data_IF_337549812628
#
_entry.id   IF_337549812628
#
_cell.length_a   1.000
_cell.length_b   1.000
_cell.length_c   1.000
_cell.angle_alpha   90.00
_cell.angle_beta   90.00
_cell.angle_gamma   90.00
#
_symmetry.space_group_name_H-M   'P 1'
#
loop_
_entity.id
_entity.type
_entity.pdbx_description
1 polymer ?
#
# COMPACT_ATOMS: atom_id res chain seq x y z
N UNK A 1 17.00 39.17 -51.51
CA UNK A 1 16.44 38.48 -51.11
C UNK A 1 14.54 38.00 -51.55
N UNK A 2 13.98 37.84 -52.50
CA UNK A 2 13.10 38.20 -52.32
C UNK A 2 11.74 37.84 -52.38
N UNK A 3 11.67 36.56 -51.41
CA UNK A 3 10.15 36.06 -50.43
C UNK A 3 11.32 35.53 -49.17
N UNK A 4 10.34 35.36 -48.02
CA UNK A 4 11.01 34.23 -47.02
C UNK A 4 9.57 33.65 -46.26
N UNK A 5 9.70 33.26 -45.82
CA UNK A 5 8.50 31.43 -45.62
C UNK A 5 8.56 31.61 -43.97
N UNK A 6 9.43 31.68 -43.08
CA UNK A 6 9.54 31.87 -41.87
C UNK A 6 9.89 33.09 -40.73
N UNK A 7 8.53 33.63 -41.20
CA UNK A 7 8.81 35.42 -40.35
C UNK A 7 7.28 35.53 -39.65
N UNK A 8 7.62 35.77 -38.31
CA UNK A 8 6.54 36.45 -37.36
C UNK A 8 5.91 37.43 -37.80
N UNK A 9 4.47 37.20 -38.06
CA UNK A 9 3.52 38.54 -38.20
C UNK A 9 3.84 39.52 -37.12
N UNK A 10 4.11 40.84 -37.02
CA UNK A 10 4.03 41.77 -35.95
C UNK A 10 3.61 42.67 -36.06
N UNK A 11 2.63 43.66 -35.86
CA UNK A 11 2.51 44.85 -36.29
C UNK A 11 3.36 45.96 -36.53
N UNK A 12 4.61 46.24 -36.13
CA UNK A 12 5.67 46.85 -36.42
C UNK A 12 6.63 46.88 -37.95
N UNK A 13 6.46 45.54 -38.62
CA UNK A 13 6.61 45.44 -39.57
C UNK A 13 5.60 45.67 -40.59
N UNK A 14 4.69 45.65 -40.35
CA UNK A 14 3.60 45.48 -41.28
C UNK A 14 3.62 47.03 -42.28
N UNK A 15 4.29 47.95 -42.00
CA UNK A 15 4.30 49.28 -42.83
C UNK A 15 5.65 49.27 -44.16
N UNK A 16 6.43 48.10 -43.83
CA UNK A 16 7.06 48.30 -44.77
C UNK A 16 7.17 46.63 -45.27
N UNK A 17 6.50 45.82 -44.87
CA UNK A 17 6.53 44.57 -45.65
C UNK A 17 5.00 43.69 -45.88
N UNK A 18 4.59 43.51 -46.59
CA UNK A 18 3.05 43.07 -47.28
C UNK A 18 3.30 41.08 -46.59
N UNK A 19 2.16 41.25 -45.51
CA UNK A 19 2.10 39.57 -45.36
C UNK A 19 1.06 38.86 -45.93
N UNK A 20 1.04 37.74 -46.09
CA UNK A 20 -0.09 36.80 -47.11
C UNK A 20 -0.90 36.41 -45.32
N UNK A 21 -1.68 35.66 -45.77
CA UNK A 21 -2.53 34.96 -44.71
C UNK A 21 -1.70 33.70 -43.66
N UNK A 22 -2.09 34.05 -42.84
CA UNK A 22 -1.21 33.29 -41.78
C UNK A 22 -1.50 31.55 -42.03
N UNK A 23 -0.44 31.22 -42.35
CA UNK A 23 -0.75 29.63 -42.43
C UNK A 23 -0.27 28.54 -41.01
N UNK A 24 0.36 28.89 -40.24
CA UNK A 24 0.66 28.53 -39.45
C UNK A 24 0.54 29.69 -37.69
N UNK A 25 0.26 28.87 -36.98
CA UNK A 25 0.46 29.57 -35.68
C UNK A 25 1.25 28.74 -33.96
N UNK A 26 2.21 29.56 -34.13
CA UNK A 26 3.33 29.75 -33.22
C UNK A 26 3.14 29.46 -31.68
N UNK A 27 2.61 28.86 -31.25
CA UNK A 27 2.47 29.62 -29.42
C UNK A 27 4.25 29.88 -28.93
N UNK A 28 4.14 31.07 -27.87
CA UNK A 28 5.57 31.00 -26.97
C UNK A 28 5.25 29.83 -26.01
N UNK A 29 6.08 28.83 -26.30
CA UNK A 29 6.35 28.08 -24.96
C UNK A 29 7.84 28.18 -25.07
N UNK A 30 7.67 27.86 -23.34
CA UNK A 30 9.09 27.61 -22.49
C UNK A 30 10.04 26.61 -22.34
N UNK A 31 10.94 26.50 -22.75
CA UNK A 31 11.65 25.49 -22.76
C UNK A 31 12.41 25.42 -21.52
N UNK A 32 11.76 24.24 -20.64
CA UNK A 32 12.48 24.36 -18.85
C UNK A 32 13.06 22.97 -19.19
N UNK A 33 14.29 22.96 -18.38
CA UNK A 33 14.83 21.71 -18.23
C UNK A 33 13.87 20.83 -17.39
N UNK A 34 13.85 19.38 -17.65
CA UNK A 34 12.86 17.97 -17.36
C UNK A 34 13.44 18.12 -15.98
N UNK A 35 12.31 18.20 -14.76
CA UNK A 35 13.08 18.16 -13.39
C UNK A 35 12.99 16.60 -13.07
N UNK A 36 14.40 16.98 -11.90
CA UNK A 36 14.86 14.97 -11.17
C UNK A 36 13.67 14.71 -11.30
N UNK A 37 13.85 13.04 -11.55
CA UNK A 37 13.14 11.97 -11.15
C UNK A 37 12.36 12.20 -9.68
N UNK A 38 11.16 11.77 -9.63
CA UNK A 38 10.95 11.59 -7.85
C UNK A 38 11.78 10.31 -7.19
N UNK A 39 12.07 10.53 -5.98
CA UNK A 39 12.77 10.08 -5.22
C UNK A 39 12.01 7.84 -5.12
N UNK A 40 12.14 6.93 -6.30
CA UNK A 40 11.39 5.45 -6.36
C UNK A 40 11.02 5.59 -5.12
N UNK A 41 12.20 5.47 -4.12
CA UNK A 41 12.29 4.48 -2.85
C UNK A 41 10.69 4.79 -1.58
N UNK A 42 10.45 6.57 -2.50
CA UNK A 42 9.13 6.58 -1.87
C UNK A 42 7.80 6.45 -2.30
N UNK A 43 7.40 5.70 -3.29
CA UNK A 43 6.25 5.49 -4.17
C UNK A 43 5.71 4.47 -3.62
N UNK A 44 6.58 3.54 -3.00
CA UNK A 44 5.53 2.58 -1.81
C UNK A 44 4.77 2.69 -0.74
N UNK A 45 5.36 4.36 -0.18
CA UNK A 45 4.22 4.73 1.09
C UNK A 45 3.21 5.78 0.70
N UNK A 46 3.60 6.38 -0.88
CA UNK A 46 2.74 7.24 -1.04
C UNK A 46 1.34 6.85 -1.54
N UNK A 47 1.15 5.75 -1.89
CA UNK A 47 -0.16 5.47 -2.24
C UNK A 47 -0.92 5.50 -1.18
N UNK A 48 -0.57 5.61 0.27
CA UNK A 48 -1.95 6.26 1.20
C UNK A 48 -1.38 7.11 2.24
N UNK A 49 -2.49 7.78 2.44
CA UNK A 49 -2.33 8.46 3.36
C UNK A 49 -1.22 8.16 4.67
N UNK A 50 -0.86 9.37 5.43
CA UNK A 50 -0.09 8.99 6.77
C UNK A 50 -0.85 8.56 7.89
N UNK A 51 -2.16 9.35 7.60
CA UNK A 51 -3.53 9.33 8.86
C UNK A 51 -4.30 7.46 8.39
N UNK A 52 -3.51 6.78 7.55
CA UNK A 52 -4.13 4.98 7.40
C UNK A 52 -3.18 4.52 8.08
N UNK A 53 -2.34 4.92 7.68
CA UNK A 53 -0.77 3.73 8.31
C UNK A 53 -0.90 4.15 9.70
N UNK A 54 -1.09 5.57 10.62
CA UNK A 54 -1.78 5.42 12.11
C UNK A 54 -3.01 4.06 12.22
N UNK A 55 -3.50 4.57 11.78
CA UNK A 55 -5.23 3.44 11.62
C UNK A 55 -4.42 1.78 11.61
N UNK A 56 -3.62 1.53 10.83
CA UNK A 56 -3.11 0.49 10.69
C UNK A 56 -2.34 -0.36 11.85
N UNK A 57 -1.46 0.77 12.22
CA UNK A 57 -0.44 0.67 13.67
C UNK A 57 -1.40 0.69 14.84
N UNK A 58 -2.26 0.95 14.99
CA UNK A 58 -3.48 1.16 16.17
C UNK A 58 -3.91 0.04 16.22
N UNK A 59 -4.88 -0.40 14.75
CA UNK A 59 -5.37 -1.79 14.94
C UNK A 59 -4.60 -3.10 15.28
N UNK A 60 -3.56 -3.00 14.82
CA UNK A 60 -2.76 -4.03 15.05
C UNK A 60 -2.08 -3.83 16.94
N UNK A 61 -1.93 -2.87 17.00
CA UNK A 61 -1.89 -2.95 18.79
C UNK A 61 -2.96 -3.50 19.82
N UNK A 62 -4.11 -3.07 19.06
CA UNK A 62 -5.46 -3.21 19.89
C UNK A 62 -5.57 -4.89 19.47
N UNK A 63 -5.24 -5.29 18.34
CA UNK A 63 -5.42 -6.77 18.04
C UNK A 63 -4.19 -7.41 19.38
N UNK A 64 -2.82 -7.01 19.08
CA UNK A 64 -2.17 -8.00 20.04
C UNK A 64 -2.49 -8.28 21.39
N UNK A 65 -3.25 -7.04 21.87
CA UNK A 65 -3.87 -6.54 23.34
C UNK A 65 -4.87 -7.62 23.51
N UNK A 66 -5.72 -7.63 22.90
CA UNK A 66 -7.28 -8.62 22.74
C UNK A 66 -6.65 -9.86 23.11
N UNK A 67 -5.90 -10.42 21.74
CA UNK A 67 -5.17 -12.04 21.59
C UNK A 67 -4.53 -11.95 23.33
N UNK A 68 -3.63 -11.46 23.57
CA UNK A 68 -3.14 -11.64 24.58
C UNK A 68 -3.60 -11.94 25.56
N UNK A 69 -4.89 -10.75 25.80
CA UNK A 69 -5.96 -11.14 27.12
C UNK A 69 -6.89 -12.23 26.88
N UNK A 70 -6.73 -12.74 25.74
CA UNK A 70 -8.06 -14.35 25.23
C UNK A 70 -7.12 -15.37 25.54
N UNK A 71 -5.76 -15.37 25.53
CA UNK A 71 -5.21 -16.29 25.66
C UNK A 71 -4.56 -16.49 27.17
N UNK A 72 -4.69 -15.20 28.17
CA UNK A 72 -4.59 -15.34 29.42
C UNK A 72 -5.77 -15.70 30.10
N UNK A 73 -7.33 -15.34 29.91
CA UNK A 73 -8.36 -16.53 29.95
C UNK A 73 -8.45 -17.51 29.79
N UNK A 74 -8.26 -17.65 28.50
CA UNK A 74 -8.81 -19.04 27.81
C UNK A 74 -7.73 -20.65 28.53
N UNK A 75 -6.20 -19.84 28.91
CA UNK A 75 -5.31 -21.06 29.70
C UNK A 75 -4.50 -20.16 30.25
N UNK A 76 -4.87 -20.32 31.74
CA UNK A 76 -3.95 -19.37 32.80
C UNK A 76 -3.00 -19.83 32.93
N UNK A 77 -2.64 -20.98 32.75
CA UNK A 77 -1.59 -22.67 32.95
C UNK A 77 -0.58 -22.51 31.92
N UNK A 78 -0.89 -21.59 30.95
CA UNK A 78 0.30 -21.97 29.82
C UNK A 78 0.76 -20.41 29.69
N UNK A 79 1.88 -20.20 29.99
CA UNK A 79 3.18 -19.22 29.97
C UNK A 79 3.20 -19.22 28.24
N UNK A 80 2.35 -18.25 27.54
CA UNK A 80 2.67 -17.77 26.25
C UNK A 80 3.42 -16.67 26.05
N UNK A 81 4.48 -16.60 25.73
CA UNK A 81 5.18 -15.21 25.22
C UNK A 81 4.88 -14.32 24.63
N UNK A 82 4.90 -12.75 25.12
CA UNK A 82 4.16 -11.96 24.39
C UNK A 82 4.99 -11.69 22.85
N UNK A 83 6.35 -12.16 23.04
CA UNK A 83 6.77 -11.95 21.44
C UNK A 83 6.49 -13.25 20.43
N UNK A 84 5.80 -14.19 20.74
CA UNK A 84 5.13 -14.86 19.70
C UNK A 84 4.10 -14.43 19.72
N UNK A 85 3.13 -14.23 20.13
CA UNK A 85 1.77 -13.48 19.68
C UNK A 85 1.93 -12.39 19.10
N UNK A 86 2.81 -11.64 19.10
CA UNK A 86 3.12 -10.40 17.98
C UNK A 86 3.40 -10.79 17.21
N UNK A 87 4.50 -11.93 16.91
CA UNK A 87 5.52 -12.50 15.71
C UNK A 87 3.65 -13.00 14.84
N UNK A 88 3.24 -13.87 15.65
CA UNK A 88 2.02 -14.61 14.77
C UNK A 88 0.87 -13.82 14.17
N UNK A 89 0.83 -12.90 14.76
CA UNK A 89 -0.13 -11.40 14.41
C UNK A 89 0.68 -10.57 13.67
N UNK A 90 1.83 -10.40 13.71
CA UNK A 90 2.50 -9.78 12.56
C UNK A 90 2.58 -10.80 10.81
N UNK A 91 3.22 -12.50 11.31
CA UNK A 91 3.39 -13.03 10.09
C UNK A 91 1.11 -12.86 9.17
N UNK A 92 0.44 -13.11 10.01
CA UNK A 92 -0.64 -13.15 9.32
C UNK A 92 -0.99 -11.35 8.67
N UNK A 93 -0.59 -11.28 9.23
CA UNK A 93 -0.65 -9.39 8.56
C UNK A 93 -0.20 -9.33 7.48
N UNK A 94 1.27 -10.11 7.27
CA UNK A 94 1.56 -9.91 5.95
C UNK A 94 1.46 -11.16 5.11
N UNK A 95 0.34 -11.73 5.36
CA UNK A 95 -0.26 -13.34 4.59
C UNK A 95 1.02 -14.43 5.07
N UNK A 96 1.84 -14.11 5.83
CA UNK A 96 2.69 -14.94 6.16
C UNK A 96 2.66 -16.03 7.33
N UNK A 97 1.55 -17.15 7.06
CA UNK A 97 1.30 -17.86 8.50
C UNK A 97 2.86 -18.31 8.87
N UNK A 98 3.13 -18.07 9.91
CA UNK A 98 4.28 -18.21 10.27
C UNK A 98 4.20 -19.65 11.56
N UNK A 99 4.04 -20.71 11.17
CA UNK A 99 3.92 -22.43 11.64
C UNK A 99 5.36 -22.18 12.60
N UNK A 100 5.25 -21.65 13.46
CA UNK A 100 6.43 -22.12 14.47
C UNK A 100 6.14 -23.48 15.06
N UNK A 101 7.06 -24.45 14.66
CA UNK A 101 6.65 -25.58 15.07
C UNK A 101 7.57 -25.30 16.57
N UNK A 102 6.86 -25.14 17.48
CA UNK A 102 7.54 -25.02 19.45
C UNK A 102 8.22 -26.10 19.34
N UNK A 103 9.32 -26.70 19.19
CA UNK A 103 10.26 -28.05 19.79
C UNK A 103 10.05 -28.41 21.13
N UNK A 104 8.69 -29.53 21.01
CA UNK A 104 8.38 -30.32 22.17
C UNK A 104 9.97 -31.21 23.10
N UNK A 105 10.48 -30.20 23.48
CA UNK A 105 11.85 -30.85 24.74
C UNK A 105 11.14 -30.58 26.13
N UNK A 106 10.37 -30.98 26.31
CA UNK A 106 9.78 -31.55 28.04
C UNK A 106 8.85 -32.58 27.48
N UNK A 107 8.30 -34.11 27.73
CA UNK A 107 7.34 -34.92 28.14
C UNK A 107 6.14 -35.19 27.64
N UNK A 108 6.40 -36.54 27.12
CA UNK A 108 5.13 -36.95 26.53
C UNK A 108 3.57 -36.65 27.22
N UNK A 109 3.19 -35.95 26.43
CA UNK A 109 1.34 -36.40 26.22
C UNK A 109 0.68 -34.52 25.75
N UNK A 110 0.44 -34.96 24.71
CA UNK A 110 -0.40 -33.82 23.81
C UNK A 110 0.29 -33.67 22.67
N UNK A 111 -0.34 -34.45 21.64
CA UNK A 111 -0.34 -34.45 20.17
C UNK A 111 -1.56 -33.96 19.34
N UNK A 112 -2.70 -33.99 20.26
CA UNK A 112 -3.98 -33.66 19.55
C UNK A 112 -4.30 -31.80 19.81
N UNK A 113 -3.86 -31.16 19.99
CA UNK A 113 -4.06 -29.54 20.37
C UNK A 113 -3.32 -28.93 19.43
N UNK A 114 -2.15 -28.94 18.94
CA UNK A 114 -1.14 -28.17 18.02
C UNK A 114 -2.13 -28.14 16.19
N UNK A 115 -2.91 -29.46 15.99
CA UNK A 115 -3.53 -29.10 14.98
C UNK A 115 -4.70 -27.70 15.40
N UNK A 116 -5.09 -27.42 16.08
CA UNK A 116 -6.75 -26.86 16.63
C UNK A 116 -6.39 -25.48 16.36
N UNK A 117 -5.54 -24.91 16.76
CA UNK A 117 -4.74 -23.10 17.20
C UNK A 117 -4.27 -23.57 15.81
N UNK A 118 -3.63 -24.05 14.60
CA UNK A 118 -3.72 -24.02 13.42
C UNK A 118 -4.70 -23.34 12.68
N UNK A 119 -5.62 -24.51 12.30
CA UNK A 119 -7.07 -24.37 11.93
C UNK A 119 -7.65 -22.94 12.27
N UNK A 120 -7.99 -22.17 13.08
CA UNK A 120 -8.45 -21.27 13.43
C UNK A 120 -7.80 -20.00 12.91
N UNK A 121 -6.79 -19.57 12.71
CA UNK A 121 -5.61 -19.00 12.13
C UNK A 121 -6.00 -18.83 10.97
N UNK A 122 -6.02 -19.72 10.09
CA UNK A 122 -6.05 -19.94 8.81
C UNK A 122 -7.42 -19.78 8.38
N UNK A 123 -8.53 -19.79 9.49
CA UNK A 123 -9.79 -19.57 9.21
C UNK A 123 -10.48 -18.05 9.15
N UNK A 124 -10.02 -17.07 10.40
CA UNK A 124 -9.79 -16.04 10.14
C UNK A 124 -9.36 -15.51 8.99
N UNK A 125 -8.08 -15.96 8.39
CA UNK A 125 -7.99 -15.07 7.61
C UNK A 125 -8.21 -15.46 6.25
N UNK A 126 -9.10 -16.16 5.82
CA UNK A 126 -9.46 -17.14 5.14
C UNK A 126 -11.60 -16.23 4.88
N UNK A 127 -11.73 -15.57 6.24
CA UNK A 127 -13.31 -14.88 5.91
C UNK A 127 -13.12 -13.96 6.59
N UNK A 128 -11.46 -13.25 6.40
CA UNK A 128 -11.64 -11.80 6.24
C UNK A 128 -10.87 -11.30 4.66
N UNK A 129 -10.38 -12.14 3.87
CA UNK A 129 -10.07 -12.29 2.83
C UNK A 129 -11.46 -12.50 1.74
N UNK A 130 -12.32 -13.07 2.32
CA UNK A 130 -13.67 -13.53 1.57
C UNK A 130 -14.86 -12.06 1.73
N UNK A 131 -14.64 -11.13 3.20
CA UNK A 131 -15.04 -10.10 3.43
C UNK A 131 -14.49 -9.01 2.45
N UNK A 132 -13.08 -9.01 2.59
CA UNK A 132 -12.63 -7.81 1.74
C UNK A 132 -12.86 -7.91 0.26
N UNK A 133 -12.64 -9.23 -0.52
CA UNK A 133 -13.51 -9.34 -1.72
C UNK A 133 -14.61 -8.79 -2.26
N UNK A 134 -15.80 -9.33 -0.85
CA UNK A 134 -17.13 -8.55 -0.76
C UNK A 134 -17.43 -7.26 -0.84
N UNK A 135 -16.68 -6.51 -0.52
CA UNK A 135 -16.50 -5.11 -0.44
C UNK A 135 -16.45 -4.53 -1.39
N UNK A 136 -15.07 -5.07 -2.56
CA UNK A 136 -14.93 -4.68 -3.41
C UNK A 136 -15.95 -4.85 -4.64
N UNK A 137 -16.80 -5.85 -4.65
CA UNK A 137 -18.48 -6.11 -5.61
C UNK A 137 -19.34 -5.06 -5.51
N UNK A 138 -19.26 -3.93 -4.85
CA UNK A 138 -20.47 -3.19 -4.87
C UNK A 138 -20.21 -2.48 -6.06
N UNK A 139 -21.48 -2.92 -7.37
CA UNK A 139 -21.31 -2.17 -8.09
C UNK A 139 -21.90 -0.74 -7.96
N UNK A 140 -20.85 0.08 -8.94
CA UNK A 140 -21.77 1.57 -9.01
C UNK A 140 -23.04 1.69 -9.50
N UNK A 141 -24.10 2.51 -8.71
CA UNK A 141 -25.39 3.12 -8.62
C UNK A 141 -24.88 4.00 -8.56
#
# INVERSE_FOLDING_TARGET
ADFSLNIAIIGEREEVVDYTVGYFNDPLTFCTSKPRPLNQALALIRPFKPLMWVGITGALVVICVMYYVACQVTRPHTSTSFSLVLLNIFGAFLSQGCHWSVGKRAAGAGSHLDHYVSGNTYLVCSHAYCLLHSASALPDC
#
